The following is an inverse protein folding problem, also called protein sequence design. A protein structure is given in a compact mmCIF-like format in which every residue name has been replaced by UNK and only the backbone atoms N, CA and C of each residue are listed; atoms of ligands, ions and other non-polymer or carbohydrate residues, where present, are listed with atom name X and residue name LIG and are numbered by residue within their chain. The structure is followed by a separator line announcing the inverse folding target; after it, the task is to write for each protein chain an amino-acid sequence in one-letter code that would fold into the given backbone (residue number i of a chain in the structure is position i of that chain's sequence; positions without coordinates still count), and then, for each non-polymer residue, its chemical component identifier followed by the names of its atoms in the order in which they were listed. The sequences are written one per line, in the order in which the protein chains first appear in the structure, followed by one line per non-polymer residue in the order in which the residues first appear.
data_IF_202214891583
#
_entry.id   IF_202214891583
#
_cell.length_a   1.000
_cell.length_b   1.000
_cell.length_c   1.000
_cell.angle_alpha   90.00
_cell.angle_beta   90.00
_cell.angle_gamma   90.00
#
_symmetry.space_group_name_H-M   'P 1'
#
loop_
_entity.id
_entity.type
_entity.pdbx_description
1 polymer ?
#
# COMPACT_ATOMS: atom_id res chain seq x y z
N UNK A 1 -9.17 -0.31 -22.55
CA UNK A 1 -9.35 -0.99 -21.50
C UNK A 1 -8.14 -1.85 -20.50
N UNK A 2 -8.14 -1.55 -19.41
CA UNK A 2 -6.82 -1.99 -18.76
C UNK A 2 -5.15 -1.71 -18.79
N UNK A 3 -4.97 -0.23 -19.16
CA UNK A 3 -3.49 0.37 -18.81
C UNK A 3 -3.34 1.02 -17.41
N UNK A 4 -4.32 0.86 -16.50
CA UNK A 4 -4.37 1.76 -15.17
C UNK A 4 -3.65 0.33 -14.17
N UNK A 5 -4.13 -0.35 -14.02
CA UNK A 5 -3.69 -1.06 -12.90
C UNK A 5 -2.16 -2.26 -13.16
N UNK A 6 -2.31 -2.60 -14.83
CA UNK A 6 -1.17 -2.87 -15.11
C UNK A 6 0.66 -2.22 -14.40
N UNK A 7 -0.18 -1.17 -14.50
CA UNK A 7 1.57 -0.36 -14.65
C UNK A 7 1.99 -0.21 -12.66
N UNK A 8 0.64 -0.39 -12.11
CA UNK A 8 1.19 0.44 -10.86
C UNK A 8 1.97 -1.01 -9.80
N UNK A 9 1.29 -2.21 -10.41
CA UNK A 9 2.04 -3.49 -10.12
C UNK A 9 3.73 -3.90 -10.82
N UNK A 10 3.47 -3.64 -11.97
CA UNK A 10 4.97 -3.76 -12.43
C UNK A 10 5.67 -2.87 -11.92
N UNK A 11 5.28 -1.45 -11.68
CA UNK A 11 6.79 -0.62 -10.76
C UNK A 11 6.75 -1.46 -9.37
N UNK A 12 5.73 -1.89 -8.63
CA UNK A 12 6.36 -2.09 -7.22
C UNK A 12 7.26 -3.43 -7.68
N UNK A 13 6.75 -4.65 -8.67
CA UNK A 13 7.52 -5.59 -9.17
C UNK A 13 8.85 -5.14 -9.10
N UNK A 14 9.30 -4.21 -10.20
CA UNK A 14 10.30 -3.73 -11.55
C UNK A 14 11.34 -3.21 -9.75
N UNK A 15 10.29 -2.43 -9.15
CA UNK A 15 11.27 -2.01 -8.12
C UNK A 15 11.52 -2.82 -6.84
N UNK A 16 11.12 -3.60 -6.34
CA UNK A 16 11.53 -4.29 -5.50
C UNK A 16 11.32 -5.65 -5.57
N UNK A 17 11.42 -6.70 -7.18
CA UNK A 17 12.07 -7.66 -7.56
C UNK A 17 13.33 -8.19 -7.10
N UNK A 18 14.60 -7.33 -7.25
CA UNK A 18 15.75 -7.76 -7.21
C UNK A 18 16.06 -7.24 -5.99
N UNK A 19 15.50 -7.21 -4.84
CA UNK A 19 15.51 -7.34 -3.05
C UNK A 19 15.00 -8.56 -3.12
N UNK A 20 13.70 -8.74 -3.51
CA UNK A 20 12.94 -9.61 -3.10
C UNK A 20 13.24 -11.46 -3.38
N UNK A 21 14.32 -11.41 -4.58
CA UNK A 21 15.26 -12.66 -4.76
C UNK A 21 15.87 -13.16 -4.32
N UNK A 22 16.98 -11.84 -3.60
CA UNK A 22 18.24 -11.58 -2.53
C UNK A 22 17.78 -12.26 -1.30
N UNK A 23 17.04 -11.72 -0.95
CA UNK A 23 16.28 -12.10 0.60
C UNK A 23 15.69 -13.29 1.01
N UNK A 24 15.19 -13.95 -0.54
CA UNK A 24 14.12 -15.05 -0.52
C UNK A 24 12.62 -15.11 0.12
N UNK A 25 11.95 -13.75 -0.06
CA UNK A 25 10.64 -13.08 0.05
C UNK A 25 9.60 -13.76 -0.60
N UNK A 26 8.74 -13.15 -1.08
CA UNK A 26 7.60 -14.12 -1.51
C UNK A 26 6.72 -12.64 -1.50
N UNK A 27 6.20 -12.02 -2.86
CA UNK A 27 5.14 -11.15 -3.34
C UNK A 27 4.09 -12.13 -4.14
N UNK A 28 3.08 -12.03 -3.25
CA UNK A 28 1.92 -12.18 -3.42
C UNK A 28 0.99 -11.78 -3.78
N UNK A 29 -0.08 -11.44 -4.83
CA UNK A 29 -1.13 -10.97 -4.90
C UNK A 29 -2.10 -12.10 -5.54
N UNK A 30 -3.35 -12.02 -4.44
CA UNK A 30 -4.12 -12.70 -4.13
C UNK A 30 -4.99 -12.05 -5.52
N UNK A 31 -5.88 -13.45 -6.40
CA UNK A 31 -6.53 -13.61 -7.39
C UNK A 31 -8.01 -12.90 -7.42
N UNK A 32 -8.32 -12.48 -7.79
CA UNK A 32 -9.49 -12.11 -7.72
C UNK A 32 -10.77 -10.46 -6.53
N UNK A 33 -9.53 -10.23 -6.50
CA UNK A 33 -9.99 -8.60 -5.60
C UNK A 33 -10.11 -7.69 -6.91
N UNK A 34 -11.40 -6.96 -5.82
CA UNK A 34 -11.84 -6.00 -7.08
C UNK A 34 -11.64 -4.93 -6.32
N UNK A 35 -10.82 -3.87 -6.92
CA UNK A 35 -10.56 -2.92 -6.02
C UNK A 35 -11.21 -1.68 -7.01
N UNK A 36 -12.07 -1.83 -7.79
CA UNK A 36 -12.93 -0.54 -8.41
C UNK A 36 -14.49 -0.98 -8.45
N UNK A 37 -15.31 0.09 -8.18
CA UNK A 37 -16.52 0.18 -8.35
C UNK A 37 -17.31 0.03 -6.83
N UNK A 38 -19.05 -0.31 -6.70
CA UNK A 38 -19.56 -0.82 -5.66
C UNK A 38 -18.83 -1.83 -4.73
N UNK A 39 -18.76 -3.30 -5.20
CA UNK A 39 -18.01 -4.26 -4.45
C UNK A 39 -16.42 -3.51 -4.37
N UNK A 40 -15.82 -2.91 -4.25
CA UNK A 40 -14.28 -2.47 -3.89
C UNK A 40 -14.28 -2.86 -2.45
N UNK A 41 -15.08 -1.98 -1.47
CA UNK A 41 -14.45 -2.11 -0.44
C UNK A 41 -15.28 -3.44 0.68
N UNK A 42 -16.02 -4.08 0.25
CA UNK A 42 -16.10 -5.30 0.39
C UNK A 42 -15.21 -6.45 0.47
N UNK A 43 -14.53 -6.52 -1.06
CA UNK A 43 -13.48 -7.21 -1.32
C UNK A 43 -12.56 -7.08 -0.65
N UNK A 44 -12.04 -5.31 -0.83
CA UNK A 44 -10.25 -4.97 -0.23
C UNK A 44 -10.71 -5.67 1.26
N UNK A 45 -11.77 -5.13 1.99
CA UNK A 45 -11.89 -5.27 3.30
C UNK A 45 -12.22 -7.40 3.63
N UNK A 46 -12.76 -7.64 3.14
CA UNK A 46 -12.04 -9.27 2.92
C UNK A 46 -10.65 -9.66 2.53
N UNK A 47 -10.00 -9.17 1.80
CA UNK A 47 -8.72 -9.33 1.29
C UNK A 47 -7.87 -9.41 2.52
N UNK A 48 -8.16 -8.00 3.24
CA UNK A 48 -7.38 -7.53 4.29
C UNK A 48 -7.25 -7.92 6.00
N UNK A 49 -8.54 -9.07 6.14
CA UNK A 49 -9.06 -9.86 6.85
C UNK A 49 -8.49 -11.16 6.76
N UNK A 50 -8.57 -11.96 5.76
CA UNK A 50 -7.83 -13.05 5.48
C UNK A 50 -6.63 -13.38 4.99
N UNK A 51 -5.68 -12.04 5.65
CA UNK A 51 -4.11 -11.76 5.72
C UNK A 51 -3.73 -12.71 6.97
N UNK A 52 -2.93 -13.72 6.58
CA UNK A 52 -1.92 -14.48 8.08
C UNK A 52 -1.29 -13.77 8.45
N UNK A 53 -1.31 -13.12 9.28
CA UNK A 53 -0.28 -12.28 10.14
C UNK A 53 0.92 -13.03 10.55
N UNK A 54 1.29 -14.43 10.23
CA UNK A 54 2.28 -15.31 10.82
C UNK A 54 3.20 -15.40 9.39
N UNK A 55 2.34 -15.48 8.16
CA UNK A 55 3.60 -15.61 7.13
C UNK A 55 3.72 -14.33 6.15
N UNK A 56 2.74 -12.88 6.31
CA UNK A 56 2.32 -12.06 5.84
C UNK A 56 3.30 -10.84 6.40
N UNK A 57 4.19 -9.98 6.45
CA UNK A 57 5.28 -9.24 6.74
C UNK A 57 4.82 -7.73 6.89
N UNK A 58 3.97 -7.53 5.04
CA UNK A 58 3.92 -6.35 4.75
C UNK A 58 2.44 -6.61 3.82
N UNK A 59 1.68 -5.74 3.91
CA UNK A 59 0.68 -5.17 3.19
C UNK A 59 0.32 -4.37 1.86
N UNK A 60 0.49 -4.30 0.83
CA UNK A 60 0.38 -2.98 -0.22
C UNK A 60 -0.60 -2.97 -0.79
N UNK A 61 -1.16 -1.68 -0.37
CA UNK A 61 -2.65 -1.35 -1.29
C UNK A 61 -1.52 -0.48 -2.14
N UNK A 62 -1.83 -0.69 -3.62
CA UNK A 62 -0.95 0.48 -4.99
C UNK A 62 -2.22 0.03 -5.92
N UNK A 63 -2.20 1.42 -6.32
CA UNK A 63 -3.15 1.87 -7.44
C UNK A 63 -2.23 2.64 -8.67
N UNK A 64 -2.59 2.44 -9.94
CA UNK A 64 -1.91 3.44 -10.70
C UNK A 64 -2.35 4.52 -11.26
N UNK A 65 -2.45 5.22 -12.29
CA UNK A 65 -2.98 6.53 -12.83
C UNK A 65 -4.49 6.28 -13.02
N UNK A 66 -5.60 6.93 -12.69
CA UNK A 66 -6.91 6.68 -13.19
C UNK A 66 -7.82 7.85 -12.57
N UNK A 67 -8.48 7.87 -13.09
CA UNK A 67 -10.10 9.04 -12.56
C UNK A 67 -9.97 9.36 -11.07
N UNK A 68 -10.78 10.16 -10.82
CA UNK A 68 -11.39 10.66 -9.36
C UNK A 68 -12.27 9.36 -8.64
N UNK A 69 -13.23 9.01 -9.97
CA UNK A 69 -14.49 8.41 -9.21
C UNK A 69 -13.91 7.06 -8.74
N UNK A 70 -12.73 6.29 -9.20
CA UNK A 70 -12.00 4.93 -8.51
C UNK A 70 -11.51 5.34 -8.04
N UNK A 71 -10.84 6.55 -7.14
CA UNK A 71 -10.40 7.06 -5.49
C UNK A 71 -11.89 6.83 -4.49
N UNK A 72 -12.73 6.64 -4.92
CA UNK A 72 -13.82 7.01 -4.03
C UNK A 72 -14.20 5.24 -2.92
N UNK A 73 -13.70 4.38 -3.37
CA UNK A 73 -13.73 3.29 -2.47
C UNK A 73 -12.58 3.50 -1.16
N UNK A 74 -11.42 3.75 -1.40
CA UNK A 74 -10.25 4.73 -0.98
C UNK A 74 -10.58 5.49 0.02
N UNK A 75 -11.68 6.45 -0.14
CA UNK A 75 -11.85 7.28 0.91
C UNK A 75 -13.03 6.69 1.83
N UNK A 76 -13.60 5.49 1.89
CA UNK A 76 -14.48 4.80 3.02
C UNK A 76 -13.51 4.88 4.41
N UNK A 77 -14.73 5.07 5.28
CA UNK A 77 -14.50 4.51 6.45
C UNK A 77 -13.92 3.36 6.70
N UNK A 78 -15.06 2.26 6.53
CA UNK A 78 -15.24 1.43 6.65
C UNK A 78 -13.89 0.37 5.75
N UNK A 79 -13.09 1.00 5.18
CA UNK A 79 -11.85 0.31 4.64
C UNK A 79 -11.09 1.18 5.25
N UNK A 80 -11.23 2.22 6.03
CA UNK A 80 -9.79 2.62 6.52
C UNK A 80 -9.80 2.30 8.18
N UNK A 81 -11.04 1.60 8.85
CA UNK A 81 -11.11 1.08 10.27
C UNK A 81 -10.32 -0.50 9.35
N UNK A 82 -10.17 -1.31 8.42
CA UNK A 82 -9.94 -2.29 8.27
C UNK A 82 -8.60 -2.54 8.18
N UNK A 83 -8.00 -1.60 7.46
CA UNK A 83 -6.61 -0.84 7.45
C UNK A 83 -5.67 -1.18 8.85
N UNK A 84 -6.71 -0.03 9.72
CA UNK A 84 -5.87 0.26 10.98
C UNK A 84 -6.22 -1.20 12.04
N UNK A 85 -6.97 -1.95 11.68
CA UNK A 85 -7.13 -3.48 12.60
C UNK A 85 -6.43 -4.23 11.80
N UNK A 86 -5.59 -3.97 10.83
CA UNK A 86 -5.14 -5.19 10.23
C UNK A 86 -3.60 -5.59 11.18
N UNK A 87 -3.19 -6.50 11.57
CA UNK A 87 -2.52 -7.58 12.02
C UNK A 87 -1.12 -6.73 11.83
N UNK A 88 -1.25 -6.66 10.40
CA UNK A 88 0.36 -6.53 9.46
C UNK A 88 0.57 -5.27 9.22
N UNK A 89 1.33 -4.33 8.80
CA UNK A 89 1.68 -3.42 8.52
C UNK A 89 1.24 -2.94 7.12
N UNK A 90 0.39 -1.95 7.05
CA UNK A 90 0.12 -1.50 5.50
C UNK A 90 0.12 -0.36 4.84
N UNK A 91 1.09 -0.62 3.35
CA UNK A 91 1.62 0.23 3.00
C UNK A 91 0.83 1.31 1.56
N UNK A 92 0.42 2.19 1.54
CA UNK A 92 -0.81 2.77 0.38
C UNK A 92 0.52 3.12 -0.38
N UNK A 93 -0.12 2.98 -1.89
CA UNK A 93 -0.10 4.57 -2.67
C UNK A 93 -0.95 4.73 -3.42
N UNK A 94 -1.95 5.16 -3.07
CA UNK A 94 -3.20 5.34 -3.55
C UNK A 94 -3.72 6.79 -4.83
N UNK A 95 -2.73 7.61 -4.06
CA UNK A 95 -3.64 9.09 -4.52
C UNK A 95 -2.38 9.53 -5.33
N UNK A 96 -2.99 10.51 -6.30
CA UNK A 96 -2.21 11.95 -6.94
C UNK A 96 -1.89 12.35 -6.07
N UNK A 97 -0.72 13.27 -6.13
CA UNK A 97 0.26 14.70 -5.47
C UNK A 97 -1.00 15.19 -4.65
N UNK A 98 -2.32 15.28 -4.43
CA UNK A 98 -3.34 16.51 -4.11
C UNK A 98 -4.21 16.10 -3.29
N UNK A 99 -4.24 14.62 -3.41
CA UNK A 99 -5.54 13.64 -2.36
C UNK A 99 -5.24 12.70 -2.33
N UNK A 100 -5.26 12.77 -0.63
CA UNK A 100 -4.95 11.79 0.10
C UNK A 100 -6.28 11.09 0.63
N UNK A 101 -6.22 10.08 0.76
CA UNK A 101 -7.27 9.14 0.98
C UNK A 101 -7.35 9.06 2.35
N UNK A 102 -8.67 9.09 3.17
CA UNK A 102 -8.71 8.08 4.62
C UNK A 102 -8.12 6.64 4.50
N UNK A 103 -7.67 6.17 3.38
CA UNK A 103 -7.10 4.62 3.61
C UNK A 103 -5.58 4.77 3.38
N UNK A 104 -5.20 5.81 2.84
CA UNK A 104 -4.10 6.78 2.88
C UNK A 104 -3.74 7.08 4.54
N UNK A 105 -4.57 8.02 5.08
CA UNK A 105 -4.54 8.49 6.33
C UNK A 105 -4.29 7.28 7.37
N UNK A 106 -5.05 6.07 7.43
CA UNK A 106 -4.91 4.79 8.07
C UNK A 106 -3.83 3.82 7.86
N UNK A 107 -3.23 4.08 6.96
CA UNK A 107 -2.21 3.33 6.46
C UNK A 107 -0.72 3.63 7.89
N UNK A 108 0.14 2.55 7.51
CA UNK A 108 1.30 2.83 8.16
C UNK A 108 2.32 3.75 7.69
N UNK A 109 2.45 3.84 6.08
CA UNK A 109 2.73 4.65 5.30
C UNK A 109 2.47 4.89 4.33
N UNK A 110 2.34 5.96 3.58
CA UNK A 110 1.67 6.32 2.45
C UNK A 110 2.30 7.26 1.72
N UNK A 111 2.60 6.85 0.48
CA UNK A 111 3.20 6.77 -0.62
C UNK A 111 2.56 7.68 -2.00
N UNK A 112 2.97 8.64 -2.53
CA UNK A 112 2.78 9.55 -3.80
C UNK A 112 1.97 8.81 -4.73
N UNK A 113 3.52 7.52 -5.18
CA UNK A 113 3.38 6.55 -6.37
C UNK A 113 3.47 5.56 -6.23
N UNK A 114 3.31 4.25 -6.87
CA UNK A 114 3.95 2.85 -6.69
C UNK A 114 5.13 3.10 -6.69
N UNK A 115 5.85 3.12 -7.79
CA UNK A 115 7.37 3.57 -7.87
C UNK A 115 7.82 4.05 -6.50
N UNK A 116 7.57 5.13 -5.76
CA UNK A 116 8.36 5.62 -4.85
C UNK A 116 8.06 4.71 -3.64
N UNK A 117 6.60 3.84 -3.01
CA UNK A 117 6.71 3.04 -2.44
C UNK A 117 7.76 1.74 -2.61
N UNK A 118 7.30 1.15 -4.03
CA UNK A 118 8.91 0.19 -4.33
C UNK A 118 9.95 0.60 -4.21
N UNK A 119 10.51 1.74 -4.35
CA UNK A 119 11.83 1.77 -4.10
C UNK A 119 12.11 2.59 -2.80
N UNK A 120 11.56 2.73 -1.43
CA UNK A 120 11.48 3.12 -0.55
C UNK A 120 11.58 1.90 0.26
N UNK A 121 10.54 0.75 -0.17
CA UNK A 121 10.72 -0.56 0.23
C UNK A 121 12.06 -1.69 0.13
N UNK A 122 12.07 -1.23 -1.13
CA UNK A 122 13.87 -1.49 -1.61
C UNK A 122 14.70 -1.31 -0.46
N UNK A 123 14.56 -0.17 -0.61
CA UNK A 123 15.67 0.36 0.18
C UNK A 123 16.05 0.16 1.59
N UNK A 124 14.75 0.11 2.44
CA UNK A 124 14.21 -0.65 3.46
C UNK A 124 14.64 -2.07 4.03
N UNK A 125 14.01 -3.09 2.82
CA UNK A 125 14.73 -4.16 3.06
C UNK A 125 16.25 -4.24 2.93
N UNK A 126 16.90 -3.55 2.01
CA UNK A 126 18.40 -3.85 2.03
C UNK A 126 19.15 -3.01 3.03
N UNK A 127 18.60 -2.12 3.79
CA UNK A 127 18.83 -1.80 4.98
C UNK A 127 19.57 -2.80 5.98
N UNK A 128 20.54 -2.89 6.38
CA UNK A 128 21.34 -3.77 7.60
C UNK A 128 20.38 -3.74 8.94
N UNK A 129 19.84 -4.98 9.48
CA UNK A 129 19.53 -4.58 11.08
C UNK A 129 20.52 -4.05 12.12
N UNK A 130 20.62 -2.97 12.39
CA UNK A 130 21.08 -2.25 13.51
C UNK A 130 21.89 -0.68 12.90
N UNK A 131 21.76 -0.23 11.76
CA UNK A 131 21.83 1.02 11.49
C UNK A 131 20.63 2.08 11.82
N UNK A 132 21.25 3.23 12.87
CA UNK A 132 20.32 3.53 13.28
C UNK A 132 19.62 4.71 12.58
N UNK A 133 18.47 4.18 12.40
CA UNK A 133 18.00 5.28 11.05
C UNK A 133 17.63 6.43 11.41
N UNK A 134 18.55 7.57 10.52
CA UNK A 134 18.47 8.91 10.64
C UNK A 134 16.82 9.47 10.19
N UNK A 135 15.87 8.66 9.59
CA UNK A 135 14.52 9.11 9.44
C UNK A 135 13.22 8.93 10.50
N UNK A 136 12.93 9.38 11.69
CA UNK A 136 12.47 9.32 12.18
C UNK A 136 11.03 10.29 11.34
N UNK A 137 10.56 9.08 10.35
CA UNK A 137 9.31 9.14 9.60
C UNK A 137 8.43 9.77 10.70
N UNK A 138 7.80 10.62 11.13
CA UNK A 138 7.19 11.56 12.20
C UNK A 138 6.00 11.47 11.64
N UNK A 139 4.89 10.87 12.54
CA UNK A 139 3.83 10.96 12.46
C UNK A 139 3.56 12.85 12.86
N UNK A 140 3.41 12.82 11.45
CA UNK A 140 3.05 14.61 11.61
C UNK A 140 1.69 14.91 12.22
N UNK A 141 1.52 15.55 13.04
CA UNK A 141 0.34 15.65 13.89
C UNK A 141 0.03 16.86 13.38
N UNK A 142 -1.60 16.95 12.74
CA UNK A 142 -2.38 18.00 12.29
C UNK A 142 -1.85 19.08 12.99
N UNK A 143 -2.29 20.12 12.43
CA UNK A 143 -1.77 21.45 12.81
C UNK A 143 -3.27 22.09 13.08
N UNK A 144 -3.70 21.40 14.52
CA UNK A 144 -4.82 23.04 14.79
C UNK A 144 -4.28 23.91 14.61
N UNK A 145 -5.18 24.80 14.27
CA UNK A 145 -5.14 26.38 14.53
C UNK A 145 -6.89 26.19 14.53
#
# INVERSE_FOLDING_TARGET
MSSAHSSARADVVAAVGPVIARKNLTLEQPDGIVVSGSDAIASLVAALTAVDAESTQLVLIVRGGGDWLSLRPFDSEELARAVQSCAVPVFTAIGESHNTTLVDRAATMSFTTALALGNALAAELDARPGQPRGARFGRRKPKTT
#
